data_IF_947816281802
#
_entry.id   IF_947816281802
#
_cell.length_a   1.000
_cell.length_b   1.000
_cell.length_c   1.000
_cell.angle_alpha   90.00
_cell.angle_beta   90.00
_cell.angle_gamma   90.00
#
_symmetry.space_group_name_H-M   'P 1'
#
loop_
_entity.id
_entity.type
_entity.pdbx_description
1 polymer ?
#
# COMPACT_ATOMS: atom_id res chain seq x y z
N UNK A 1 0.03 37.95 0.47
CA UNK A 1 0.51 37.46 -1.00
C UNK A 1 1.69 36.90 -0.95
N UNK A 2 2.54 36.09 -1.66
CA UNK A 2 3.66 35.62 -1.62
C UNK A 2 4.15 33.80 -1.58
N UNK A 3 3.21 33.45 -0.99
CA UNK A 3 3.35 31.55 -0.15
C UNK A 3 3.15 31.03 -1.49
N UNK A 4 2.91 31.32 -2.59
CA UNK A 4 2.73 30.00 -3.41
C UNK A 4 3.58 29.04 -3.81
N UNK A 5 4.70 29.51 -4.12
CA UNK A 5 6.29 28.76 -4.19
C UNK A 5 6.28 27.75 -2.97
N UNK A 6 6.26 28.29 -1.35
CA UNK A 6 6.51 27.91 -0.46
C UNK A 6 5.05 26.71 -0.64
N UNK A 7 4.14 26.83 -0.34
CA UNK A 7 3.24 25.75 -0.56
C UNK A 7 3.43 24.87 -1.18
N UNK A 8 3.75 25.10 -2.39
CA UNK A 8 3.72 24.31 -3.59
C UNK A 8 4.86 23.38 -3.78
N UNK A 9 5.92 23.71 -3.55
CA UNK A 9 7.17 23.03 -2.62
C UNK A 9 6.20 21.98 -0.97
N UNK A 10 5.85 22.36 -0.01
CA UNK A 10 5.42 21.75 1.07
C UNK A 10 4.44 20.66 0.45
N UNK A 11 3.30 20.81 -0.90
CA UNK A 11 2.81 20.00 -1.44
C UNK A 11 3.54 19.08 -2.26
N UNK A 12 4.58 19.39 -2.83
CA UNK A 12 5.38 18.36 -3.45
C UNK A 12 5.80 17.73 -2.86
N UNK A 13 6.99 18.44 -1.76
CA UNK A 13 7.45 17.19 -0.63
C UNK A 13 6.30 16.44 0.39
N UNK A 14 5.33 16.42 0.02
CA UNK A 14 4.07 15.78 1.13
C UNK A 14 3.97 14.30 0.61
N UNK A 15 4.24 13.39 1.57
CA UNK A 15 4.11 12.06 1.49
C UNK A 15 2.56 10.99 1.45
N UNK A 16 1.93 12.32 1.41
CA UNK A 16 0.29 12.19 1.10
C UNK A 16 -0.13 11.40 0.29
N UNK A 17 -0.19 11.41 -1.09
CA UNK A 17 -0.25 10.51 -2.11
C UNK A 17 0.02 8.85 -1.61
N UNK A 18 1.29 8.82 -1.32
CA UNK A 18 2.28 7.82 -1.22
C UNK A 18 1.67 6.87 0.37
N UNK A 19 1.26 7.50 1.45
CA UNK A 19 0.84 7.08 2.32
C UNK A 19 -0.67 6.71 2.37
N UNK A 20 -1.49 7.19 1.57
CA UNK A 20 -2.99 6.75 0.94
C UNK A 20 -2.85 5.55 0.30
N UNK A 21 -1.54 5.56 -0.56
CA UNK A 21 -1.64 4.03 -1.75
C UNK A 21 -1.31 2.85 -0.87
N UNK A 22 -0.08 3.07 0.13
CA UNK A 22 0.44 2.54 1.10
C UNK A 22 -0.92 1.89 2.11
N UNK A 23 -1.64 2.64 2.81
CA UNK A 23 -3.25 2.25 3.24
C UNK A 23 -3.85 1.68 2.41
N UNK A 24 -4.00 1.53 1.43
CA UNK A 24 -5.01 0.98 0.79
C UNK A 24 -4.48 -0.42 0.59
N UNK A 25 -3.02 -0.71 0.44
CA UNK A 25 -2.20 -1.62 0.02
C UNK A 25 -2.78 -2.74 1.16
N UNK A 26 -2.17 -2.07 2.49
CA UNK A 26 -1.98 -3.02 3.59
C UNK A 26 -3.60 -2.99 4.38
N UNK A 27 -4.83 -2.04 4.06
CA UNK A 27 -5.90 -2.45 4.52
C UNK A 27 -6.18 -3.34 3.20
N UNK A 28 -6.32 -3.29 1.82
CA UNK A 28 -6.96 -4.38 0.82
C UNK A 28 -6.14 -6.24 1.13
N UNK A 29 -4.70 -6.30 1.91
CA UNK A 29 -4.30 -7.19 2.78
C UNK A 29 -5.15 -7.53 3.77
N UNK A 30 -5.61 -7.14 4.67
CA UNK A 30 -6.71 -7.11 5.76
C UNK A 30 -8.06 -7.43 5.43
N UNK A 31 -8.37 -6.91 3.93
CA UNK A 31 -9.62 -7.20 3.97
C UNK A 31 -10.91 -5.98 4.14
N UNK A 32 -9.68 -5.12 4.46
CA UNK A 32 -10.56 -3.59 5.13
C UNK A 32 -10.72 -2.52 3.59
N UNK A 33 -12.12 -1.99 3.53
CA UNK A 33 -11.95 -1.32 2.29
C UNK A 33 -11.96 0.00 2.77
N UNK A 34 -10.83 0.91 2.17
CA UNK A 34 -10.58 2.21 1.98
C UNK A 34 -11.13 3.02 0.86
N UNK A 35 -12.21 4.50 1.55
CA UNK A 35 -12.77 4.95 0.46
C UNK A 35 -12.16 6.42 0.98
N UNK A 36 -12.48 7.01 -0.81
CA UNK A 36 -12.08 8.83 -0.33
C UNK A 36 -13.20 9.16 0.28
N UNK A 37 -13.21 10.41 0.88
CA UNK A 37 -14.47 11.36 1.01
C UNK A 37 -13.83 12.69 0.51
N UNK A 38 -15.16 13.47 0.63
CA UNK A 38 -14.33 15.07 0.39
C UNK A 38 -14.07 15.69 1.44
N UNK A 39 -12.82 16.35 1.57
CA UNK A 39 -12.62 16.81 3.31
C UNK A 39 -12.67 18.26 3.19
N UNK A 40 -13.60 19.01 2.16
CA UNK A 40 -13.42 20.46 2.45
C UNK A 40 -14.73 20.92 3.56
N UNK A 41 -14.39 21.72 4.37
CA UNK A 41 -15.12 22.03 5.44
C UNK A 41 -14.85 20.96 6.66
N UNK A 42 -14.40 19.86 6.65
CA UNK A 42 -14.54 18.49 7.40
C UNK A 42 -14.17 19.36 8.77
N UNK A 43 -12.95 20.23 9.12
CA UNK A 43 -12.07 20.48 10.31
C UNK A 43 -12.72 21.88 10.49
N UNK A 44 -13.99 22.47 9.98
CA UNK A 44 -14.50 23.97 10.16
C UNK A 44 -15.85 23.92 10.49
N UNK A 45 -16.52 22.84 10.71
CA UNK A 45 -17.78 22.14 11.41
C UNK A 45 -18.09 21.31 12.17
N UNK A 46 -19.31 21.71 13.18
CA UNK A 46 -19.30 20.72 14.11
C UNK A 46 -20.05 19.43 14.14
N UNK A 47 -19.27 18.59 14.23
CA UNK A 47 -20.49 16.86 14.10
C UNK A 47 -21.02 16.19 14.79
N UNK A 48 -21.76 17.66 15.57
CA UNK A 48 -22.89 17.26 16.15
C UNK A 48 -24.09 18.09 15.24
N UNK A 49 -24.10 19.60 15.06
CA UNK A 49 -24.94 20.22 14.59
C UNK A 49 -24.48 21.04 13.63
N UNK A 50 -23.48 20.86 12.66
CA UNK A 50 -23.09 21.39 11.68
C UNK A 50 -22.72 22.85 11.56
N UNK A 51 -22.61 23.41 12.66
CA UNK A 51 -22.29 24.63 13.25
C UNK A 51 -20.95 24.93 13.19
N UNK A 52 -20.26 26.35 12.83
CA UNK A 52 -18.98 26.49 12.37
C UNK A 52 -18.44 26.37 13.49
N UNK A 53 -17.23 26.13 13.80
CA UNK A 53 -16.12 25.48 14.46
C UNK A 53 -15.67 26.65 15.14
N UNK A 54 -14.90 27.30 16.29
CA UNK A 54 -14.42 28.11 16.86
C UNK A 54 -13.00 27.64 17.21
N UNK A 55 -12.11 28.69 17.38
CA UNK A 55 -10.70 28.10 17.29
C UNK A 55 -10.11 29.05 18.07
N UNK A 56 -10.73 28.57 19.70
CA UNK A 56 -9.97 29.89 20.93
C UNK A 56 -8.59 29.56 21.29
N UNK A 57 -7.90 27.92 20.97
CA UNK A 57 -6.76 28.10 21.27
C UNK A 57 -5.50 28.37 19.82
N UNK A 58 -6.22 28.78 18.93
CA UNK A 58 -5.37 28.57 17.63
C UNK A 58 -5.85 27.61 16.53
N UNK A 59 -5.40 27.31 15.77
CA UNK A 59 -4.87 26.72 14.16
C UNK A 59 -5.28 24.70 14.48
N UNK A 60 -5.00 24.25 15.94
CA UNK A 60 -4.88 22.84 16.12
C UNK A 60 -6.41 23.00 17.36
N UNK A 61 -6.75 23.68 17.74
CA UNK A 61 -7.62 23.76 18.05
C UNK A 61 -9.36 23.93 17.58
N UNK A 62 -10.35 23.27 18.07
CA UNK A 62 -12.36 23.21 17.47
C UNK A 62 -12.52 23.04 18.90
N UNK A 63 -13.96 24.06 18.54
CA UNK A 63 -14.71 24.02 19.91
C UNK A 63 -15.86 24.38 19.20
N UNK A 64 -17.08 23.77 19.60
CA UNK A 64 -18.48 24.43 19.11
C UNK A 64 -19.00 24.84 20.58
N UNK A 65 -19.73 25.91 20.73
CA UNK A 65 -19.98 26.41 21.79
C UNK A 65 -21.69 25.85 22.05
N UNK A 66 -22.61 25.22 21.00
CA UNK A 66 -23.83 24.82 20.79
C UNK A 66 -23.80 23.67 21.46
N UNK A 67 -22.83 22.16 20.82
CA UNK A 67 -23.12 20.98 21.30
C UNK A 67 -21.75 20.96 22.59
N UNK A 68 -21.12 21.95 22.73
CA UNK A 68 -19.92 21.67 23.83
C UNK A 68 -18.76 20.80 23.50
N UNK A 69 -18.59 20.18 22.37
CA UNK A 69 -17.70 19.28 21.99
C UNK A 69 -16.65 19.87 21.46
N UNK A 70 -15.36 19.91 21.51
CA UNK A 70 -14.19 20.43 21.49
C UNK A 70 -13.04 19.35 21.30
N UNK A 71 -11.43 19.49 20.84
CA UNK A 71 -10.58 19.26 20.72
C UNK A 71 -9.28 19.59 19.53
N UNK A 72 -8.97 18.39 19.84
CA UNK A 72 -8.00 19.00 18.26
C UNK A 72 -8.81 18.51 17.33
N UNK A 73 -8.14 20.35 16.02
CA UNK A 73 -8.85 19.78 14.96
C UNK A 73 -8.78 19.03 13.83
N UNK A 74 -7.76 18.11 14.14
CA UNK A 74 -7.59 16.54 13.34
C UNK A 74 -8.21 15.88 13.51
N UNK A 75 -8.56 15.66 14.88
CA UNK A 75 -9.61 14.86 15.29
C UNK A 75 -11.27 15.32 15.25
N UNK A 76 -11.57 16.15 14.77
CA UNK A 76 -12.79 16.53 14.62
C UNK A 76 -13.21 16.66 13.24
N UNK A 77 -11.46 16.92 12.08
CA UNK A 77 -12.11 16.57 10.89
C UNK A 77 -12.39 14.60 10.29
N UNK A 78 -11.64 14.24 10.88
CA UNK A 78 -11.14 12.82 11.23
C UNK A 78 -13.19 12.60 11.70
N UNK A 79 -13.74 12.95 12.50
CA UNK A 79 -15.13 12.01 12.92
C UNK A 79 -15.88 12.95 11.91
N UNK A 80 -15.77 13.53 10.97
CA UNK A 80 -16.26 14.26 10.31
C UNK A 80 -16.09 13.87 8.76
N UNK A 81 -15.02 13.44 8.60
CA UNK A 81 -14.63 12.38 7.29
C UNK A 81 -15.53 10.77 7.74
N UNK A 82 -15.51 10.66 8.82
CA UNK A 82 -15.82 9.52 8.83
C UNK A 82 -17.72 9.13 8.93
N UNK A 83 -18.24 10.29 9.57
CA UNK A 83 -19.89 10.70 9.36
C UNK A 83 -20.25 10.84 8.06
N UNK A 84 -19.61 11.00 7.13
CA UNK A 84 -19.25 11.16 5.49
C UNK A 84 -19.13 10.25 4.91
N UNK A 85 -18.58 9.33 5.15
CA UNK A 85 -18.45 7.99 4.69
C UNK A 85 -19.26 7.19 4.69
N UNK A 86 -19.54 6.88 6.34
CA UNK A 86 -21.08 6.89 6.48
C UNK A 86 -22.65 6.77 5.94
N UNK A 87 -22.93 8.49 5.32
CA UNK A 87 -24.00 9.00 5.00
C UNK A 87 -23.37 8.34 3.87
N UNK A 88 -22.23 8.78 2.64
CA UNK A 88 -22.53 8.24 1.87
C UNK A 88 -21.97 6.78 1.13
N UNK A 89 -22.40 5.81 2.04
CA UNK A 89 -21.82 4.70 1.90
C UNK A 89 -22.77 3.97 1.10
N UNK A 90 -24.18 4.10 0.61
CA UNK A 90 -24.63 3.27 -0.90
C UNK A 90 -24.56 4.50 -1.74
N UNK A 91 -23.43 5.80 -2.10
CA UNK A 91 -23.53 6.75 -3.09
C UNK A 91 -21.93 6.28 -3.70
N UNK A 92 -21.44 5.21 -2.93
CA UNK A 92 -20.03 5.20 -3.01
C UNK A 92 -19.68 4.86 -4.55
N UNK A 93 -18.94 5.64 -5.52
CA UNK A 93 -18.56 5.37 -6.84
C UNK A 93 -17.52 4.59 -7.23
N UNK A 94 -17.33 3.10 -7.58
CA UNK A 94 -16.38 2.40 -8.05
C UNK A 94 -15.99 2.60 -9.57
N UNK A 95 -14.58 2.40 -9.87
CA UNK A 95 -13.84 2.49 -11.54
C UNK A 95 -12.82 1.71 -11.16
N UNK A 96 -12.76 0.98 -12.40
CA UNK A 96 -11.56 -0.01 -12.36
C UNK A 96 -10.31 0.82 -12.32
N UNK A 97 -8.93 0.17 -11.29
CA UNK A 97 -7.86 0.98 -10.93
C UNK A 97 -7.90 2.03 -10.42
N UNK A 98 -9.41 2.52 -9.62
CA UNK A 98 -8.59 3.21 -8.71
C UNK A 98 -10.10 3.05 -7.63
N UNK A 99 -9.23 3.97 -6.59
CA UNK A 99 -9.96 3.96 -4.89
C UNK A 99 -11.34 3.76 -5.19
N UNK A 100 -12.49 3.35 -4.54
CA UNK A 100 -13.44 3.70 -4.13
C UNK A 100 -13.93 5.24 -3.87
N UNK A 101 -14.29 5.87 -4.05
CA UNK A 101 -14.77 7.63 -3.80
C UNK A 101 -16.40 7.61 -3.81
N UNK A 102 -16.38 8.47 -2.75
CA UNK A 102 -17.83 9.02 -2.21
C UNK A 102 -17.60 11.04 -2.99
N UNK A 103 -18.37 11.36 -3.62
CA UNK A 103 -18.00 12.44 -4.05
C UNK A 103 -18.79 13.48 -3.76
N UNK A 104 -20.01 13.21 -2.90
CA UNK A 104 -20.97 14.77 -1.86
C UNK A 104 -20.69 14.48 -0.95
N UNK A 105 -20.36 15.91 -0.65
CA UNK A 105 -20.11 16.02 1.29
C UNK A 105 -21.65 15.94 1.59
N UNK A 106 -22.07 14.71 2.30
CA UNK A 106 -23.35 15.28 2.94
C UNK A 106 -23.33 15.18 4.45
N UNK A 107 -23.87 15.95 5.20
CA UNK A 107 -23.92 16.76 6.53
C UNK A 107 -25.46 16.17 7.27
N UNK A 108 -25.16 14.86 8.01
CA UNK A 108 -26.64 14.49 8.51
C UNK A 108 -26.10 13.94 9.81
N UNK A 109 -26.97 13.82 11.12
CA UNK A 109 -26.71 13.18 12.59
C UNK A 109 -26.39 11.58 11.77
N UNK A 110 -25.46 11.30 12.09
CA UNK A 110 -24.58 9.76 12.12
C UNK A 110 -25.05 9.22 13.71
N UNK A 111 -26.05 7.92 13.79
CA UNK A 111 -26.12 7.39 15.02
C UNK A 111 -24.80 6.30 15.47
N UNK A 112 -24.18 6.27 16.44
CA UNK A 112 -23.51 5.68 16.82
C UNK A 112 -23.96 4.47 16.78
N UNK A 113 -22.86 3.47 16.31
CA UNK A 113 -23.27 1.84 16.70
C UNK A 113 -23.24 1.72 18.28
N UNK A 114 -24.06 1.31 19.05
CA UNK A 114 -23.95 1.18 20.21
C UNK A 114 -23.64 -0.30 20.28
N UNK A 115 -23.54 -1.51 19.43
CA UNK A 115 -22.95 -2.62 19.80
C UNK A 115 -21.11 -2.53 19.10
N UNK A 116 -20.92 -2.06 18.61
CA UNK A 116 -19.46 -1.80 18.35
C UNK A 116 -18.60 -1.19 19.31
N UNK A 117 -18.24 -2.08 20.28
CA UNK A 117 -17.14 -1.37 21.47
C UNK A 117 -15.41 -1.86 21.61
N UNK A 118 -15.35 -2.23 20.22
CA UNK A 118 -13.87 -2.78 20.18
C UNK A 118 -12.97 -2.69 18.41
N UNK A 119 -12.07 -2.65 17.91
CA UNK A 119 -11.71 -3.14 16.59
C UNK A 119 -12.26 -4.32 15.70
N UNK A 120 -12.66 -4.35 15.13
CA UNK A 120 -13.37 -5.10 13.93
C UNK A 120 -11.97 -6.34 14.18
N UNK A 121 -12.59 -7.64 14.76
CA UNK A 121 -11.72 -8.86 14.91
C UNK A 121 -11.38 -9.01 13.55
N UNK A 122 -10.16 -9.40 13.43
CA UNK A 122 -9.21 -9.98 12.21
C UNK A 122 -9.89 -11.07 11.70
N UNK A 123 -10.47 -11.01 10.20
CA UNK A 123 -11.08 -11.82 9.77
C UNK A 123 -10.52 -13.07 9.77
N UNK A 124 -11.02 -14.36 10.37
CA UNK A 124 -10.18 -15.50 10.39
C UNK A 124 -9.76 -16.23 8.98
N UNK A 125 -8.22 -16.36 9.14
CA UNK A 125 -7.50 -16.73 7.67
C UNK A 125 -7.97 -18.03 7.24
N UNK A 126 -8.54 -18.13 6.10
CA UNK A 126 -8.87 -19.06 5.17
C UNK A 126 -7.34 -20.60 5.80
N UNK A 127 -7.49 -21.55 6.75
CA UNK A 127 -6.98 -22.30 7.40
C UNK A 127 -6.81 -23.07 6.45
N UNK A 128 -5.83 -23.18 5.28
CA UNK A 128 -5.85 -24.10 4.20
C UNK A 128 -5.72 -25.78 4.65
N UNK A 129 -6.93 -25.89 4.58
CA UNK A 129 -7.33 -27.98 4.66
C UNK A 129 -6.06 -28.13 3.90
N UNK A 130 -4.74 -28.91 4.85
CA UNK A 130 -3.52 -29.45 4.00
C UNK A 130 -4.61 -30.92 3.34
N UNK A 131 -4.35 -30.69 2.78
CA UNK A 131 -5.23 -31.45 0.95
C UNK A 131 -4.59 -32.52 1.38
N UNK A 132 -5.03 -33.53 2.21
CA UNK A 132 -4.04 -35.05 2.46
C UNK A 132 -3.14 -34.84 1.03
N UNK A 133 -2.11 -35.91 1.48
CA UNK A 133 -1.28 -36.11 0.54
C UNK A 133 -1.30 -36.97 -0.51
N UNK A 134 -0.59 -36.07 -1.45
CA UNK A 134 -1.34 -36.50 -2.84
C UNK A 134 -0.72 -37.97 -3.28
N UNK A 135 -1.91 -38.81 -3.27
CA UNK A 135 -1.98 -40.22 -3.52
C UNK A 135 -1.12 -40.25 -4.82
N UNK A 136 -0.20 -40.83 -4.61
CA UNK A 136 0.68 -41.09 -6.10
C UNK A 136 -0.42 -42.04 -7.14
N UNK A 137 -0.96 -41.34 -8.03
CA UNK A 137 -1.71 -42.31 -9.08
C UNK A 137 -0.56 -42.75 -9.71
N UNK A 138 -0.43 -43.92 -10.13
CA UNK A 138 0.55 -44.75 -10.72
C UNK A 138 0.17 -44.50 -12.11
N UNK A 139 0.93 -43.91 -13.03
CA UNK A 139 1.08 -43.56 -14.43
C UNK A 139 1.15 -44.73 -14.95
N UNK A 140 0.07 -45.26 -15.47
CA UNK A 140 -0.13 -45.60 -16.62
C UNK A 140 0.07 -45.26 -17.64
N UNK A 141 0.69 -46.12 -18.67
CA UNK A 141 0.97 -45.47 -20.17
C UNK A 141 2.26 -44.38 -20.48
N UNK A 142 3.48 -44.55 -19.39
CA UNK A 142 4.53 -43.12 -19.69
C UNK A 142 5.13 -44.07 -19.97
N UNK A 143 5.87 -44.49 -21.26
CA UNK A 143 7.25 -44.94 -21.44
C UNK A 143 8.00 -44.39 -20.37
N UNK A 144 8.80 -45.16 -19.47
CA UNK A 144 9.99 -44.16 -19.32
C UNK A 144 11.20 -43.46 -19.89
N UNK A 145 10.97 -42.56 -20.67
CA UNK A 145 12.26 -41.66 -20.99
C UNK A 145 13.61 -41.83 -20.30
N UNK A 146 14.21 -42.77 -20.97
CA UNK A 146 15.65 -43.13 -20.79
C UNK A 146 16.34 -41.91 -19.24
N UNK A 147 16.72 -42.00 -18.84
CA UNK A 147 17.71 -41.14 -18.18
C UNK A 147 18.72 -40.53 -18.58
N UNK A 148 18.31 -39.18 -18.65
CA UNK A 148 20.10 -38.73 -19.96
C UNK A 148 20.51 -37.58 -18.71
N UNK A 149 21.51 -37.57 -17.72
CA UNK A 149 22.33 -36.92 -17.29
C UNK A 149 21.95 -35.59 -17.79
N UNK A 150 22.22 -34.25 -16.60
CA UNK A 150 21.77 -33.05 -16.74
C UNK A 150 22.90 -32.69 -18.01
N UNK A 151 24.42 -32.90 -18.28
CA UNK A 151 25.16 -32.35 -19.04
C UNK A 151 25.05 -32.55 -20.04
N UNK A 152 24.77 -33.94 -20.46
CA UNK A 152 24.32 -34.66 -22.21
C UNK A 152 22.70 -34.16 -22.22
N UNK A 153 22.23 -33.57 -21.73
CA UNK A 153 19.98 -33.34 -21.88
C UNK A 153 21.03 -31.42 -22.60
N UNK A 154 21.71 -31.24 -22.66
CA UNK A 154 22.54 -29.50 -22.55
C UNK A 154 22.68 -29.15 -24.06
N UNK A 155 22.09 -28.71 -25.06
CA UNK A 155 21.96 -28.26 -26.24
C UNK A 155 23.04 -27.21 -26.54
N UNK A 156 23.77 -26.37 -25.48
CA UNK A 156 24.91 -25.64 -25.48
C UNK A 156 26.39 -26.40 -25.19
N UNK A 157 26.14 -28.18 -24.54
CA UNK A 157 27.48 -28.32 -23.99
C UNK A 157 28.00 -29.69 -25.17
N UNK A 158 27.08 -29.92 -26.30
CA UNK A 158 27.48 -30.63 -27.26
C UNK A 158 28.23 -30.09 -28.51
N UNK A 159 28.73 -28.48 -28.41
CA UNK A 159 29.46 -28.05 -29.52
C UNK A 159 30.68 -28.01 -28.95
N UNK A 160 31.41 -28.91 -30.18
CA UNK A 160 32.75 -29.37 -30.10
C UNK A 160 33.47 -27.73 -30.25
N UNK A 161 34.00 -26.87 -29.45
CA UNK A 161 34.88 -25.46 -29.91
C UNK A 161 35.65 -26.23 -31.26
N UNK A 162 35.36 -25.38 -32.26
CA UNK A 162 36.35 -25.52 -33.20
C UNK A 162 37.56 -25.34 -33.24
N UNK A 163 38.78 -26.02 -33.79
CA UNK A 163 40.37 -25.85 -33.32
C UNK A 163 40.78 -24.40 -33.83
N UNK A 164 41.75 -23.73 -32.63
CA UNK A 164 41.72 -22.16 -32.54
C UNK A 164 42.89 -21.88 -34.32
N UNK A 165 42.26 -21.39 -35.07
CA UNK A 165 42.72 -20.70 -35.93
C UNK A 165 43.23 -19.14 -35.64
N UNK A 166 44.48 -18.85 -35.77
CA UNK A 166 45.47 -18.42 -35.35
C UNK A 166 44.98 -16.83 -36.41
N UNK A 167 45.73 -15.57 -35.34
CA UNK A 167 46.02 -14.14 -35.90
C UNK A 167 45.75 -13.91 -36.70
N UNK A 168 44.57 -12.86 -36.91
CA UNK A 168 44.81 -11.88 -37.41
C UNK A 168 43.60 -10.51 -37.08
N UNK A 169 44.04 -9.57 -36.36
CA UNK A 169 43.04 -8.26 -36.45
C UNK A 169 42.51 -7.91 -35.50
N UNK A 170 43.93 -7.43 -34.73
CA UNK A 170 43.77 -5.74 -33.53
C UNK A 170 42.30 -5.78 -33.85
N UNK A 171 41.20 -5.32 -32.74
CA UNK A 171 41.12 -3.75 -31.42
C UNK A 171 39.99 -4.11 -30.46
N UNK A 172 40.04 -3.25 -29.30
CA UNK A 172 39.39 -3.07 -28.16
C UNK A 172 38.71 -3.77 -27.48
N UNK A 173 38.83 -4.33 -26.62
CA UNK A 173 39.02 -4.64 -24.97
C UNK A 173 37.64 -3.78 -24.80
N UNK A 174 36.60 -4.36 -24.46
CA UNK A 174 35.23 -4.03 -23.07
C UNK A 174 35.97 -4.47 -21.94
N UNK A 175 36.09 -3.96 -20.67
CA UNK A 175 36.91 -3.91 -19.70
C UNK A 175 35.55 -5.06 -18.88
N UNK A 176 35.05 -5.88 -18.05
CA UNK A 176 33.79 -6.15 -17.39
C UNK A 176 34.44 -5.59 -15.77
N UNK A 177 34.05 -4.51 -15.26
CA UNK A 177 33.86 -4.21 -13.68
C UNK A 177 33.87 -5.23 -12.50
N UNK A 178 34.99 -6.04 -12.14
CA UNK A 178 34.99 -6.43 -10.79
C UNK A 178 33.86 -6.50 -9.72
N UNK A 179 33.53 -7.61 -9.40
CA UNK A 179 32.07 -7.68 -8.54
C UNK A 179 33.04 -7.57 -6.91
N UNK A 180 32.40 -6.76 -6.39
CA UNK A 180 33.43 -6.20 -4.68
C UNK A 180 32.97 -7.53 -3.94
N UNK A 181 33.81 -8.15 -3.56
CA UNK A 181 34.11 -9.16 -1.90
C UNK A 181 33.76 -8.52 -0.92
N UNK A 182 32.62 -8.76 0.26
CA UNK A 182 32.42 -8.74 1.13
C UNK A 182 33.62 -8.75 2.08
N UNK A 183 34.00 -7.90 2.82
CA UNK A 183 35.38 -7.82 3.86
C UNK A 183 34.34 -8.02 5.24
N UNK A 184 34.81 -8.62 6.28
CA UNK A 184 34.28 -8.54 7.60
C UNK A 184 35.74 -7.88 8.09
N UNK A 185 35.74 -7.32 9.21
CA UNK A 185 37.13 -7.32 10.45
C UNK A 185 36.68 -5.85 10.78
N UNK A 186 36.88 -5.01 11.87
CA UNK A 186 37.30 -5.96 13.63
C UNK A 186 37.04 -4.41 14.00
N UNK A 187 36.36 -4.78 15.64
CA UNK A 187 36.47 -3.77 16.58
C UNK A 187 37.70 -4.23 17.53
N UNK A 188 38.63 -2.75 17.41
CA UNK A 188 39.28 -2.65 18.91
C UNK A 188 39.18 -1.23 18.82
N UNK A 189 39.29 -1.44 20.40
CA UNK A 189 39.46 -0.29 21.37
C UNK A 189 40.64 1.03 21.37
N UNK A 190 40.05 1.61 21.26
CA UNK A 190 40.94 2.90 22.55
C UNK A 190 39.50 4.03 23.01
#
# INVERSE_FOLDING_TARGET
RGHGRVNNNRAAQSPRRQAVAALAHTAAASGIAVVSVPARGSSAQCPGCDEPLSRPGGYHTAWCPGCRVGGNRDHMAGVNLAKRALLGRSKVTRRRGQMPTVRVAEHAPVRRCRDKNGPTPSRPRHRRVRRSLPTVTPRMGVTPKQYVPASQASVWDTVKPAPPHGDAGSRATHTPLQSATRVADSMRSM
#
